data_IF_605579293385
#
_entry.id   IF_605579293385
#
_cell.length_a   1.000
_cell.length_b   1.000
_cell.length_c   1.000
_cell.angle_alpha   90.00
_cell.angle_beta   90.00
_cell.angle_gamma   90.00
#
_symmetry.space_group_name_H-M   'P 1'
#
loop_
_entity.id
_entity.type
_entity.pdbx_description
1 polymer ?
#
# COMPACT_ATOMS: atom_id res chain seq x y z
N UNK A 1 40.99 -8.22 -3.86
CA UNK A 1 40.03 -7.29 -4.45
C UNK A 1 38.88 -7.95 -5.22
N UNK A 2 37.88 -9.04 -4.29
CA UNK A 2 36.87 -9.36 -5.15
C UNK A 2 35.28 -8.59 -4.38
N UNK A 3 35.87 -7.84 -3.20
CA UNK A 3 34.24 -7.64 -2.31
C UNK A 3 33.39 -6.80 -3.21
N UNK A 4 34.12 -5.74 -4.17
CA UNK A 4 33.17 -5.00 -4.78
C UNK A 4 32.00 -4.90 -5.65
N UNK A 5 32.34 -6.79 -6.51
CA UNK A 5 31.32 -7.25 -7.31
C UNK A 5 30.42 -7.94 -6.51
N UNK A 6 30.46 -8.33 -5.54
CA UNK A 6 30.12 -9.31 -5.06
C UNK A 6 28.18 -8.73 -3.99
N UNK A 7 28.70 -7.39 -3.62
CA UNK A 7 27.42 -6.52 -2.76
C UNK A 7 26.31 -6.17 -3.71
N UNK A 8 25.11 -7.07 -3.77
CA UNK A 8 23.96 -6.20 -4.24
C UNK A 8 23.83 -7.42 -5.32
N UNK A 9 24.88 -7.87 -5.84
CA UNK A 9 24.66 -8.82 -7.14
C UNK A 9 23.81 -9.24 -7.61
N UNK A 10 22.58 -9.93 -6.76
CA UNK A 10 21.04 -10.42 -7.10
C UNK A 10 20.48 -9.11 -7.76
N UNK A 11 20.07 -8.94 -8.90
CA UNK A 11 18.78 -8.29 -9.15
C UNK A 11 17.32 -8.46 -8.32
N UNK A 12 17.37 -7.33 -8.18
CA UNK A 12 15.87 -7.05 -7.31
C UNK A 12 14.34 -6.85 -8.29
N UNK A 13 14.48 -7.52 -9.53
CA UNK A 13 13.53 -7.17 -10.13
C UNK A 13 11.88 -7.00 -9.93
N UNK A 14 11.76 -8.30 -8.91
CA UNK A 14 10.35 -8.20 -8.39
C UNK A 14 10.57 -9.11 -6.92
N UNK A 15 9.31 -9.03 -6.40
CA UNK A 15 9.46 -9.59 -4.96
C UNK A 15 9.10 -8.39 -3.88
N UNK A 16 9.11 -8.77 -2.57
CA UNK A 16 9.37 -7.46 -1.35
C UNK A 16 9.99 -6.87 -1.63
N UNK A 17 11.48 -7.53 -1.53
CA UNK A 17 12.80 -6.47 -1.61
C UNK A 17 12.75 -5.49 -2.80
N UNK A 18 11.96 -5.87 -3.78
CA UNK A 18 12.18 -4.65 -4.97
C UNK A 18 11.45 -3.46 -4.81
N UNK A 19 10.47 -3.29 -4.15
CA UNK A 19 9.02 -2.17 -3.60
C UNK A 19 10.18 -1.64 -2.50
N UNK A 20 9.46 -0.22 -2.62
CA UNK A 20 9.76 0.48 -1.42
C UNK A 20 8.36 1.51 -1.22
N UNK A 21 8.30 1.81 -0.04
CA UNK A 21 7.10 2.85 0.34
C UNK A 21 7.57 3.98 -0.61
N UNK A 22 6.54 5.15 -0.69
CA UNK A 22 7.18 6.44 -2.03
C UNK A 22 6.92 7.82 -0.84
N UNK A 23 6.67 7.08 0.43
CA UNK A 23 6.94 7.98 1.62
C UNK A 23 7.95 7.85 2.25
N UNK A 24 7.82 6.89 2.98
CA UNK A 24 8.39 6.10 3.86
C UNK A 24 9.71 5.36 3.62
N UNK A 25 10.56 5.30 2.49
CA UNK A 25 11.49 4.26 1.87
C UNK A 25 11.13 2.40 2.22
N UNK A 26 10.40 2.40 3.50
CA UNK A 26 10.12 0.96 3.81
C UNK A 26 9.57 -0.06 2.83
N UNK A 27 10.19 -1.07 3.00
CA UNK A 27 9.63 -2.23 1.92
C UNK A 27 8.69 -3.31 2.45
N UNK A 28 8.06 -2.60 3.66
CA UNK A 28 6.95 -3.54 5.00
C UNK A 28 5.50 -3.02 4.34
N UNK A 29 4.58 -4.09 4.27
CA UNK A 29 3.50 -2.92 4.21
C UNK A 29 2.59 -2.39 3.62
N UNK A 30 3.12 -2.75 2.03
CA UNK A 30 3.22 -1.70 1.31
C UNK A 30 1.50 -2.38 0.33
N UNK A 31 0.91 -1.15 0.57
CA UNK A 31 -0.52 -1.11 0.04
C UNK A 31 0.06 -1.15 -1.90
N UNK A 32 -0.36 -1.88 -2.28
CA UNK A 32 -0.57 -2.03 -3.92
C UNK A 32 -1.63 -1.18 -5.14
N UNK A 33 -2.72 -1.55 -4.14
CA UNK A 33 -3.71 -1.35 -4.55
C UNK A 33 -4.16 -0.06 -5.05
N UNK A 34 -4.56 0.33 -6.36
CA UNK A 34 -4.63 1.76 -7.36
C UNK A 34 -3.38 2.14 -7.46
N UNK A 35 -2.26 1.59 -7.36
CA UNK A 35 -1.14 2.20 -8.21
C UNK A 35 -0.48 3.03 -6.64
N UNK A 36 -1.30 2.91 -5.58
CA UNK A 36 -0.63 4.13 -4.59
C UNK A 36 1.00 4.11 -4.24
N UNK A 37 1.60 2.55 -3.95
CA UNK A 37 3.14 2.35 -3.27
C UNK A 37 3.21 3.04 -2.30
N UNK A 38 2.37 2.51 -0.83
CA UNK A 38 2.34 3.57 -0.11
C UNK A 38 2.38 2.09 1.07
N UNK A 39 2.55 3.04 2.15
CA UNK A 39 3.36 2.04 3.64
C UNK A 39 1.59 2.42 4.44
N UNK A 40 1.51 1.12 4.81
CA UNK A 40 0.12 1.33 5.54
C UNK A 40 -0.57 2.59 6.51
N UNK A 41 0.74 2.64 7.31
CA UNK A 41 1.34 4.14 8.18
C UNK A 41 1.35 5.29 7.28
N UNK A 42 1.95 5.40 6.45
CA UNK A 42 1.83 6.42 5.60
C UNK A 42 0.52 7.01 4.58
N UNK A 43 0.18 6.31 4.69
CA UNK A 43 -1.59 5.93 3.70
C UNK A 43 -2.75 6.10 5.02
N UNK A 44 -2.52 5.95 6.21
CA UNK A 44 -3.58 6.60 7.10
C UNK A 44 -3.02 7.99 7.57
N UNK A 45 -1.69 8.57 7.47
CA UNK A 45 -1.78 10.31 7.69
C UNK A 45 -2.35 10.62 6.46
N UNK A 46 -2.11 10.42 5.23
CA UNK A 46 -2.80 11.27 4.13
C UNK A 46 -3.67 10.78 3.69
N UNK A 47 -4.36 9.47 4.40
CA UNK A 47 -5.71 9.58 3.65
C UNK A 47 -7.13 10.47 3.28
N UNK A 48 -6.96 11.25 4.39
CA UNK A 48 -7.88 12.84 3.99
C UNK A 48 -7.72 13.17 2.87
N UNK A 49 -5.76 13.67 2.41
CA UNK A 49 -5.60 14.27 1.96
C UNK A 49 -6.16 13.86 0.22
N UNK A 50 -5.92 12.57 0.42
CA UNK A 50 -6.03 11.67 -0.96
C UNK A 50 -7.69 11.70 -1.66
N UNK A 51 -8.72 11.77 -0.46
CA UNK A 51 -10.42 11.77 -0.59
C UNK A 51 -10.54 10.81 -0.09
N UNK A 52 -9.72 10.13 0.44
CA UNK A 52 -10.30 8.44 1.14
C UNK A 52 -11.52 9.11 2.45
N UNK A 53 -12.71 8.68 2.52
CA UNK A 53 -13.68 8.99 3.62
C UNK A 53 -13.96 7.90 4.21
N UNK A 54 -13.96 7.70 5.78
CA UNK A 54 -14.24 6.59 6.08
C UNK A 54 -15.49 6.46 6.33
N UNK A 55 -16.55 5.60 5.68
CA UNK A 55 -17.86 5.57 6.22
C UNK A 55 -18.10 4.37 6.85
N UNK A 56 -18.27 4.98 8.07
CA UNK A 56 -19.28 4.18 9.00
C UNK A 56 -20.41 2.96 8.34
N UNK A 57 -20.06 1.33 8.38
CA UNK A 57 -21.52 0.71 7.88
C UNK A 57 -22.31 0.86 9.40
N UNK A 58 -23.42 1.21 9.70
CA UNK A 58 -24.49 0.31 10.74
C UNK A 58 -24.71 -0.78 9.58
N UNK A 59 -24.57 -2.12 10.44
CA UNK A 59 -24.99 -3.15 9.68
C UNK A 59 -26.46 -3.76 9.22
N UNK A 60 -27.03 -2.92 9.10
CA UNK A 60 -28.40 -2.70 7.94
C UNK A 60 -28.60 -2.50 6.78
N UNK A 61 -27.62 -2.89 5.55
CA UNK A 61 -28.39 -3.12 4.54
C UNK A 61 -27.43 -3.60 3.56
N UNK A 62 -28.24 -4.68 2.87
CA UNK A 62 -28.10 -5.82 1.98
C UNK A 62 -27.17 -5.01 1.09
N UNK A 63 -26.23 -5.76 0.50
CA UNK A 63 -25.31 -6.19 -0.82
C UNK A 63 -25.27 -5.16 -1.89
N UNK A 64 -26.19 -4.11 -2.18
CA UNK A 64 -26.10 -2.67 -3.10
C UNK A 64 -24.77 -2.28 -3.84
N UNK A 65 -24.73 -2.89 -5.08
CA UNK A 65 -24.04 -2.33 -5.94
C UNK A 65 -24.03 -0.53 -6.06
N UNK A 66 -22.99 0.13 -5.87
CA UNK A 66 -22.11 0.76 -6.84
C UNK A 66 -20.95 1.21 -6.89
N UNK A 67 -20.18 1.48 -8.28
CA UNK A 67 -18.98 1.39 -7.93
C UNK A 67 -18.45 2.73 -7.58
N UNK A 68 -17.15 1.99 -6.84
CA UNK A 68 -16.28 3.83 -6.44
C UNK A 68 -15.88 3.52 -4.66
N UNK A 69 -16.49 2.71 -3.95
CA UNK A 69 -15.91 2.93 -2.47
C UNK A 69 -15.61 1.48 -2.03
N UNK A 70 -14.90 0.65 -3.04
CA UNK A 70 -14.40 -1.00 -2.35
C UNK A 70 -13.45 -0.93 -1.18
N UNK A 71 -14.32 -0.94 0.35
CA UNK A 71 -13.46 -1.72 1.29
C UNK A 71 -11.99 -1.61 1.47
N UNK A 72 -11.65 -0.40 1.73
CA UNK A 72 -10.08 -0.10 2.54
C UNK A 72 -10.27 0.23 4.01
N UNK A 73 -11.40 -0.16 4.16
CA UNK A 73 -11.51 -0.27 5.99
C UNK A 73 -11.67 -1.47 6.79
N UNK A 74 -11.66 -2.31 5.98
CA UNK A 74 -11.45 -3.95 6.63
C UNK A 74 -10.02 -4.33 6.97
N UNK A 75 -8.97 -4.59 5.63
CA UNK A 75 -7.48 -5.13 5.88
C UNK A 75 -6.76 -4.00 4.90
N UNK A 76 -6.02 -3.31 6.18
CA UNK A 76 -5.02 -2.38 6.47
C UNK A 76 -4.47 -1.97 7.33
#
# INVERSE_FOLDING_TARGET
MGHSNVWNSHPKTYGPGSRACRVCGNPHAIIRKYGLMCCRQCFRSNAKEIGFIKKRCNRSATLSKQLGSLVLIKYT
#
